data_IF_243714682709
#
_entry.id   IF_243714682709
#
_cell.length_a   1.000
_cell.length_b   1.000
_cell.length_c   1.000
_cell.angle_alpha   90.00
_cell.angle_beta   90.00
_cell.angle_gamma   90.00
#
_symmetry.space_group_name_H-M   'P 1'
#
loop_
_entity.id
_entity.type
_entity.pdbx_description
1 polymer ?
#
# COMPACT_ATOMS: atom_id res chain seq x y z
N UNK A 1 -19.31 -2.42 -6.84
CA UNK A 1 -19.63 -1.73 -6.35
C UNK A 1 -18.79 -0.34 -6.65
N UNK A 2 -19.02 0.79 -6.44
CA UNK A 2 -18.21 1.97 -6.62
C UNK A 2 -17.14 2.21 -6.26
N UNK A 3 -15.68 2.22 -6.53
CA UNK A 3 -14.75 2.83 -5.94
C UNK A 3 -14.84 4.42 -6.07
N UNK A 4 -14.59 4.85 -4.81
CA UNK A 4 -14.06 5.92 -4.44
C UNK A 4 -12.43 6.35 -3.88
N UNK A 5 -11.55 7.00 -4.48
CA UNK A 5 -10.45 7.16 -4.24
C UNK A 5 -10.19 8.62 -3.30
N UNK A 6 -9.91 7.78 -2.28
CA UNK A 6 -9.67 9.09 -1.21
C UNK A 6 -8.27 9.87 -1.61
N UNK A 7 -7.26 9.42 -1.91
CA UNK A 7 -6.09 10.11 -2.27
C UNK A 7 -5.19 9.11 -3.26
N UNK A 8 -4.51 9.85 -3.81
CA UNK A 8 -4.20 9.53 -5.29
C UNK A 8 -2.52 10.78 -5.13
N UNK A 9 -1.65 9.83 -5.66
CA UNK A 9 -0.17 10.75 -5.88
C UNK A 9 0.57 9.98 -7.01
N UNK A 10 1.07 10.35 -8.09
CA UNK A 10 2.08 9.26 -9.40
C UNK A 10 3.18 10.46 -9.32
N UNK A 11 4.98 9.95 -9.30
CA UNK A 11 5.77 10.62 -9.36
C UNK A 11 7.15 9.58 -9.82
N UNK A 12 7.95 10.54 -10.92
CA UNK A 12 9.66 9.30 -10.63
C UNK A 12 10.36 9.87 -9.48
N UNK A 13 9.99 9.09 -8.38
CA UNK A 13 11.17 8.90 -7.26
C UNK A 13 12.47 7.92 -7.46
N UNK A 14 13.49 8.17 -6.92
CA UNK A 14 14.94 7.92 -6.69
C UNK A 14 14.64 6.79 -6.08
N UNK A 15 15.35 5.13 -5.85
CA UNK A 15 15.36 4.32 -4.94
C UNK A 15 15.20 4.58 -3.62
N UNK A 16 16.03 5.42 -3.27
CA UNK A 16 16.63 5.76 -2.14
C UNK A 16 15.25 6.82 -1.22
N UNK A 17 14.78 7.71 -2.36
CA UNK A 17 13.27 8.84 -1.98
C UNK A 17 12.25 7.09 -1.53
N UNK A 18 11.70 6.36 -2.53
CA UNK A 18 10.97 5.35 -2.11
C UNK A 18 11.34 4.57 -0.98
N UNK A 19 12.27 4.11 -0.54
CA UNK A 19 12.49 3.30 0.33
C UNK A 19 12.39 3.80 1.58
N UNK A 20 12.63 5.24 1.90
CA UNK A 20 12.87 6.14 2.92
C UNK A 20 11.20 6.55 2.97
N UNK A 21 10.49 6.30 2.58
CA UNK A 21 9.00 6.27 2.30
C UNK A 21 8.50 5.07 3.08
N UNK A 22 9.16 3.98 2.20
CA UNK A 22 8.54 2.45 3.01
C UNK A 22 8.51 2.39 4.37
N UNK A 23 10.12 3.11 4.50
CA UNK A 23 10.43 2.80 6.18
C UNK A 23 9.57 3.61 7.05
N UNK A 24 8.95 4.67 6.26
CA UNK A 24 8.25 5.91 7.49
C UNK A 24 6.89 5.31 7.78
N UNK A 25 6.00 4.22 6.54
CA UNK A 25 4.96 3.64 6.41
C UNK A 25 5.39 2.72 7.69
N UNK A 26 6.41 1.29 7.41
CA UNK A 26 6.41 0.44 8.32
C UNK A 26 6.79 1.04 9.85
N UNK A 27 7.16 1.97 10.29
CA UNK A 27 7.71 2.92 11.09
C UNK A 27 6.68 3.05 11.97
N UNK A 28 5.46 3.60 11.38
CA UNK A 28 4.18 3.63 11.82
C UNK A 28 3.48 3.02 12.15
N UNK A 29 3.46 1.87 11.71
CA UNK A 29 2.26 0.61 11.43
C UNK A 29 3.05 -0.35 12.82
N UNK A 30 4.23 -0.35 13.11
CA UNK A 30 5.44 -0.78 14.25
C UNK A 30 4.26 -0.06 15.45
N UNK A 31 4.61 1.17 15.37
CA UNK A 31 4.05 1.51 16.49
C UNK A 31 2.46 1.88 16.83
N UNK A 32 1.66 1.05 15.96
CA UNK A 32 0.22 1.47 15.59
C UNK A 32 -0.24 2.98 15.87
N UNK A 33 0.27 3.67 14.98
CA UNK A 33 -0.25 5.35 14.58
C UNK A 33 -0.76 5.46 13.28
N UNK A 34 -1.79 6.24 13.10
CA UNK A 34 -1.91 6.78 11.90
C UNK A 34 -1.20 7.21 11.04
N UNK A 35 -1.09 7.01 9.55
CA UNK A 35 -0.92 7.25 8.47
C UNK A 35 -1.22 8.30 7.89
N UNK A 36 -0.52 9.50 7.48
CA UNK A 36 -1.23 10.75 7.07
C UNK A 36 0.01 10.81 5.58
N UNK A 37 -0.39 10.66 4.54
CA UNK A 37 -0.89 10.57 3.18
C UNK A 37 -0.75 12.14 2.72
N UNK A 38 0.70 12.48 2.08
CA UNK A 38 0.35 13.79 1.43
C UNK A 38 1.18 14.09 0.26
N UNK A 39 0.23 14.98 -0.69
CA UNK A 39 1.23 15.55 -1.87
C UNK A 39 0.51 17.09 -2.16
N UNK A 40 1.47 18.02 -1.94
CA UNK A 40 0.82 18.92 -2.37
C UNK A 40 0.32 19.83 -1.44
N UNK A 41 -1.38 20.25 -1.99
CA UNK A 41 -1.97 21.19 -0.84
C UNK A 41 -3.10 19.30 0.04
N UNK A 42 -3.02 18.76 -0.80
CA UNK A 42 -3.71 17.33 -0.27
C UNK A 42 -3.41 16.51 0.76
N UNK A 43 -4.44 15.90 1.82
CA UNK A 43 -3.74 15.05 3.07
C UNK A 43 -4.65 14.43 3.21
N UNK A 44 -4.59 13.33 3.26
CA UNK A 44 -5.68 11.94 4.13
C UNK A 44 -5.16 11.47 5.17
N UNK A 45 -5.46 11.26 6.43
CA UNK A 45 -5.32 10.45 7.38
C UNK A 45 -5.92 8.85 7.46
N UNK A 46 -4.88 7.69 7.63
CA UNK A 46 -6.03 6.37 7.66
C UNK A 46 -5.17 6.10 9.40
N UNK A 47 -6.41 5.14 9.28
CA UNK A 47 -6.34 4.41 10.83
C UNK A 47 -6.19 2.95 10.00
N UNK A 48 -5.21 2.16 9.96
CA UNK A 48 -4.91 0.81 9.88
C UNK A 48 -5.13 0.00 11.10
N UNK A 49 -6.13 -0.59 11.16
CA UNK A 49 -6.49 -1.57 12.34
C UNK A 49 -5.46 -2.23 12.88
N UNK A 50 -5.66 -3.02 13.74
CA UNK A 50 -4.37 -3.61 14.99
C UNK A 50 -3.90 -4.88 13.66
N UNK A 51 -4.61 -5.61 12.42
CA UNK A 51 -4.48 -6.66 11.92
C UNK A 51 -4.91 -6.63 10.69
N UNK A 52 -4.54 -5.37 9.89
CA UNK A 52 -5.17 -5.23 8.18
C UNK A 52 -4.44 -6.61 7.70
N UNK A 53 -5.13 -6.69 6.47
CA UNK A 53 -4.53 -7.91 5.35
C UNK A 53 -3.43 -6.94 4.63
N UNK A 54 -2.62 -7.79 4.30
CA UNK A 54 -1.05 -7.11 3.89
C UNK A 54 -1.03 -8.20 1.97
N UNK A 55 -1.39 -7.26 1.32
CA UNK A 55 -1.66 -8.00 0.01
C UNK A 55 -0.25 -7.68 -1.12
N UNK A 56 0.20 -8.64 -1.56
CA UNK A 56 1.65 -8.35 -2.34
C UNK A 56 1.34 -8.71 -3.78
N UNK A 57 1.05 -8.20 -4.68
CA UNK A 57 1.02 -8.12 -5.63
C UNK A 57 2.47 -8.00 -6.60
N UNK A 58 2.73 -8.72 -8.13
CA UNK A 58 3.56 -8.27 -8.95
C UNK A 58 3.05 -8.67 -10.31
N UNK A 59 3.29 -7.63 -11.09
CA UNK A 59 2.51 -7.50 -12.33
C UNK A 59 3.61 -6.92 -13.24
N UNK A 60 3.06 -7.73 -15.10
CA UNK A 60 3.35 -7.37 -16.02
C UNK A 60 2.72 -6.62 -16.67
N UNK A 61 2.36 -5.53 -16.73
CA UNK A 61 1.45 -4.93 -17.90
C UNK A 61 1.40 -4.61 -19.14
N UNK A 62 0.83 -4.71 -20.25
CA UNK A 62 0.75 -5.28 -21.56
C UNK A 62 0.62 -6.08 -22.18
N UNK A 63 1.25 -5.56 -23.90
CA UNK A 63 0.53 -7.50 -24.58
C UNK A 63 1.46 -8.74 -24.31
N UNK A 64 0.91 -9.84 -24.47
CA UNK A 64 1.16 -11.65 -24.13
C UNK A 64 2.87 -11.26 -24.84
N UNK A 65 2.97 -10.47 -25.89
CA UNK A 65 4.23 -10.80 -27.09
C UNK A 65 4.73 -9.80 -27.63
N UNK A 66 4.82 -8.43 -26.44
CA UNK A 66 5.49 -7.02 -26.88
C UNK A 66 6.05 -6.43 -25.21
N UNK A 67 6.84 -5.48 -25.38
CA UNK A 67 7.19 -5.17 -24.03
C UNK A 67 6.36 -4.73 -23.23
N UNK A 68 6.06 -4.59 -21.92
CA UNK A 68 5.14 -4.07 -20.76
C UNK A 68 5.87 -3.60 -19.85
N UNK A 69 4.99 -3.24 -18.71
CA UNK A 69 5.64 -1.76 -18.04
C UNK A 69 5.64 -3.15 -16.44
N UNK A 70 6.26 -3.47 -15.50
CA UNK A 70 6.55 -3.97 -14.27
C UNK A 70 6.17 -2.92 -13.25
N UNK A 71 5.19 -3.51 -12.60
CA UNK A 71 4.66 -2.90 -11.21
C UNK A 71 5.16 -4.05 -9.63
N UNK A 72 5.29 -3.79 -8.77
CA UNK A 72 5.10 -4.41 -7.81
C UNK A 72 3.95 -3.28 -6.63
N UNK A 73 2.96 -4.01 -5.97
CA UNK A 73 1.92 -3.39 -5.37
C UNK A 73 2.28 -3.66 -3.74
N UNK A 74 1.78 -3.29 -2.91
CA UNK A 74 2.58 -3.27 -1.64
C UNK A 74 1.01 -2.95 -0.69
N UNK A 75 -0.36 -3.68 -0.78
CA UNK A 75 -1.92 -3.07 -0.07
C UNK A 75 -1.69 -3.86 1.28
N UNK A 76 -2.15 -2.92 1.99
CA UNK A 76 -3.24 -2.69 3.51
C UNK A 76 -4.99 -2.69 3.20
N UNK A 77 -5.69 -4.21 3.59
CA UNK A 77 -6.59 -3.84 3.37
C UNK A 77 -7.34 -3.44 5.11
N UNK A 78 -8.70 -3.23 5.38
CA UNK A 78 -8.96 -3.21 6.99
C UNK A 78 -10.46 -2.52 6.80
N UNK A 79 -11.43 -2.91 7.56
CA UNK A 79 -12.89 -2.62 7.47
C UNK A 79 -12.76 -1.05 8.14
N UNK A 80 -13.21 -0.15 7.37
CA UNK A 80 -13.70 1.17 8.18
C UNK A 80 -13.65 1.03 9.54
N UNK A 81 -14.69 0.06 9.83
CA UNK A 81 -15.21 -0.27 11.04
C UNK A 81 -14.72 -0.87 11.93
N UNK A 82 -13.03 -1.17 11.81
CA UNK A 82 -12.48 -1.86 12.65
C UNK A 82 -12.82 -3.27 12.79
N UNK A 83 -13.41 -4.14 12.30
CA UNK A 83 -13.71 -5.30 12.02
C UNK A 83 -12.91 -6.16 11.15
N UNK A 84 -11.58 -7.08 11.77
CA UNK A 84 -11.46 -8.16 11.11
C UNK A 84 -11.86 -8.95 10.16
N UNK A 85 -11.52 -9.38 9.10
CA UNK A 85 -11.61 -10.26 8.14
C UNK A 85 -10.95 -11.60 8.77
N UNK A 86 -11.15 -12.22 9.12
CA UNK A 86 -10.05 -13.34 9.24
C UNK A 86 -10.26 -14.39 8.09
N UNK A 87 -9.00 -13.43 7.25
CA UNK A 87 -8.68 -14.33 5.71
C UNK A 87 -7.31 -14.86 6.64
N UNK A 88 -7.02 -16.08 6.68
CA UNK A 88 -5.76 -16.95 6.75
C UNK A 88 -5.15 -17.14 5.45
N UNK A 89 -3.76 -16.81 5.38
CA UNK A 89 -3.12 -16.80 4.25
C UNK A 89 -1.53 -16.57 4.31
N UNK A 90 -0.62 -17.64 3.85
CA UNK A 90 0.32 -18.47 4.39
C UNK A 90 1.33 -17.61 4.33
N UNK A 91 2.61 -17.88 5.21
CA UNK A 91 3.43 -17.15 5.71
C UNK A 91 4.49 -16.07 4.49
N UNK A 92 4.15 -15.07 4.19
CA UNK A 92 4.49 -14.13 3.13
C UNK A 92 6.39 -14.13 3.97
N UNK A 93 6.91 -13.74 2.77
CA UNK A 93 8.93 -13.59 2.89
C UNK A 93 8.96 -12.54 2.02
N UNK A 94 10.01 -11.58 2.69
CA UNK A 94 10.92 -11.02 1.48
C UNK A 94 12.63 -11.41 1.78
N UNK A 95 13.10 -11.94 0.17
CA UNK A 95 14.05 -11.83 0.13
C UNK A 95 15.12 -11.33 -0.57
#
# INVERSE_FOLDING_TARGET
MPEEVLFESESSQSRDEIASYLRSVAEKLERGEKITLKAGTESITMEPSQRPTFEVKAEREGPTDGPGELSIEFELEWDENGETADEETGTLKIE
#
